data_IF_094822680836
#
_entry.id   IF_094822680836
#
_cell.length_a   1.000
_cell.length_b   1.000
_cell.length_c   1.000
_cell.angle_alpha   90.00
_cell.angle_beta   90.00
_cell.angle_gamma   90.00
#
_symmetry.space_group_name_H-M   'P 1'
#
loop_
_entity.id
_entity.type
_entity.pdbx_description
1 polymer ?
#
# COMPACT_ATOMS: atom_id res chain seq x y z
N UNK A 1 -12.56 -15.12 -12.20
CA UNK A 1 -12.62 -13.90 -12.18
C UNK A 1 -13.21 -12.99 -13.27
N UNK A 2 -14.19 -12.19 -13.09
CA UNK A 2 -14.77 -11.17 -13.61
C UNK A 2 -13.81 -10.22 -14.39
N UNK A 3 -13.52 -9.78 -15.55
CA UNK A 3 -12.46 -8.90 -15.70
C UNK A 3 -13.01 -7.45 -15.08
N UNK A 4 -12.21 -6.61 -14.05
CA UNK A 4 -12.42 -5.56 -14.20
C UNK A 4 -11.98 -4.99 -14.95
N UNK A 5 -12.77 -3.67 -15.57
CA UNK A 5 -12.59 -2.81 -16.72
C UNK A 5 -11.31 -1.95 -16.13
N UNK A 6 -10.22 -1.67 -17.50
CA UNK A 6 -9.58 -0.54 -17.01
C UNK A 6 -9.50 0.71 -16.87
N UNK A 7 -9.36 0.96 -15.97
CA UNK A 7 -9.59 2.51 -15.61
C UNK A 7 -11.10 2.35 -14.24
N UNK A 8 -11.51 1.87 -14.08
CA UNK A 8 -12.49 1.23 -13.15
C UNK A 8 -11.05 1.84 -11.23
N UNK A 9 -10.24 1.03 -11.40
CA UNK A 9 -9.56 0.81 -9.91
C UNK A 9 -8.94 2.72 -10.04
N UNK A 10 -9.28 3.39 -9.01
CA UNK A 10 -8.72 4.61 -8.67
C UNK A 10 -7.34 4.36 -8.29
N UNK A 11 -5.97 5.53 -8.98
CA UNK A 11 -4.82 5.55 -8.64
C UNK A 11 -4.50 5.25 -7.21
N UNK A 12 -5.07 6.14 -6.24
CA UNK A 12 -4.15 6.10 -4.83
C UNK A 12 -4.67 4.47 -4.30
N UNK A 13 -5.78 4.23 -4.91
CA UNK A 13 -6.18 2.38 -4.44
C UNK A 13 -4.91 1.57 -5.01
N UNK A 14 -4.40 1.82 -6.33
CA UNK A 14 -3.50 0.83 -6.81
C UNK A 14 -2.20 1.07 -5.98
N UNK A 15 -1.69 2.15 -5.78
CA UNK A 15 -0.28 2.40 -4.35
C UNK A 15 -0.64 1.74 -3.04
N UNK A 16 -1.68 2.28 -2.69
CA UNK A 16 -2.23 1.43 -0.82
C UNK A 16 -1.94 0.02 -1.32
N UNK A 17 -2.74 -0.74 -2.75
CA UNK A 17 -3.05 -2.06 -2.53
C UNK A 17 -1.27 -2.85 -3.21
N UNK A 18 -0.84 -1.27 -3.50
CA UNK A 18 1.00 -1.75 -3.58
C UNK A 18 1.67 -2.15 -2.52
N UNK A 19 1.73 -0.95 -1.28
CA UNK A 19 1.94 -1.09 -0.55
C UNK A 19 1.95 -2.26 1.11
N UNK A 20 0.16 -2.24 0.63
CA UNK A 20 -0.35 -3.16 1.42
C UNK A 20 0.57 -4.51 1.23
N UNK A 21 0.62 -5.02 -0.36
CA UNK A 21 0.85 -6.75 -0.37
C UNK A 21 2.77 -6.37 -0.03
N UNK A 22 3.60 -5.64 -0.28
CA UNK A 22 4.83 -5.45 0.37
C UNK A 22 5.08 -5.49 1.95
N UNK A 23 3.89 -4.84 2.39
CA UNK A 23 4.12 -4.44 4.28
C UNK A 23 4.19 -5.94 4.12
N UNK A 24 2.64 -6.65 4.46
CA UNK A 24 2.96 -8.36 4.64
C UNK A 24 1.76 -8.41 6.16
N UNK A 25 1.52 -7.17 6.29
CA UNK A 25 0.62 -7.35 7.26
C UNK A 25 -1.09 -7.66 7.12
N UNK A 26 -1.70 -8.29 7.90
CA UNK A 26 -3.06 -8.69 7.23
C UNK A 26 -3.65 -7.83 7.35
N UNK A 27 -5.21 -7.45 6.42
CA UNK A 27 -6.23 -6.74 6.56
C UNK A 27 -6.51 -6.26 7.99
N UNK A 28 -6.71 -7.49 8.39
CA UNK A 28 -7.47 -6.75 10.27
C UNK A 28 -6.03 -6.30 10.81
N UNK A 29 -4.55 -6.72 10.96
CA UNK A 29 -3.76 -5.39 11.58
C UNK A 29 -3.58 -4.49 10.81
N UNK A 30 -3.81 -4.04 9.48
CA UNK A 30 -4.36 -2.79 9.21
C UNK A 30 -5.65 -2.10 9.98
N UNK A 31 -6.46 -2.73 9.46
CA UNK A 31 -8.14 -2.53 10.39
C UNK A 31 -7.49 -1.68 11.35
N UNK A 32 -7.06 -2.25 12.87
CA UNK A 32 -6.48 -2.34 13.86
C UNK A 32 -5.54 -0.88 14.22
N UNK A 33 -4.70 -0.79 13.24
CA UNK A 33 -3.28 0.23 13.10
C UNK A 33 -4.35 1.56 12.52
N UNK A 34 -5.26 1.20 11.78
CA UNK A 34 -5.96 2.36 11.26
C UNK A 34 -7.09 3.28 11.89
N UNK A 35 -7.34 1.57 12.71
CA UNK A 35 -9.09 2.26 13.22
C UNK A 35 -9.95 2.47 12.07
N UNK A 36 -9.69 1.67 11.30
CA UNK A 36 -10.75 1.57 10.33
C UNK A 36 -11.02 0.49 10.17
N UNK A 37 -12.88 -0.05 10.11
CA UNK A 37 -13.22 -1.31 9.80
C UNK A 37 -12.62 -2.01 8.61
N UNK A 38 -12.79 -3.47 8.80
CA UNK A 38 -12.01 -4.64 7.74
C UNK A 38 -12.68 -4.20 6.72
N UNK A 39 -13.99 -4.48 6.77
CA UNK A 39 -14.38 -3.86 4.98
C UNK A 39 -14.14 -2.59 4.33
N UNK A 40 -14.17 -1.45 5.20
CA UNK A 40 -13.48 -0.36 4.73
C UNK A 40 -12.08 -0.07 4.06
N UNK A 41 -11.06 -0.77 4.86
CA UNK A 41 -9.82 -1.12 4.42
C UNK A 41 -10.07 -2.21 3.07
N UNK A 42 -10.62 -3.39 2.94
CA UNK A 42 -10.62 -3.94 2.05
C UNK A 42 -11.11 -3.37 0.42
N UNK A 43 -12.20 -2.48 1.08
CA UNK A 43 -13.24 -1.73 -0.28
C UNK A 43 -11.91 -0.89 -0.87
N UNK A 44 -11.08 0.26 0.08
CA UNK A 44 -10.37 0.74 -0.53
C UNK A 44 -9.20 0.48 -0.89
N UNK A 45 -8.28 -1.17 -0.57
CA UNK A 45 -7.53 -1.71 -1.31
C UNK A 45 -7.78 -2.05 -2.53
N UNK A 46 -9.02 -2.22 -2.96
CA UNK A 46 -9.52 -2.60 -4.10
C UNK A 46 -9.62 -1.69 -4.87
N UNK A 47 -10.36 -0.12 -4.14
CA UNK A 47 -10.97 0.66 -5.06
C UNK A 47 -12.38 0.83 -5.91
N UNK A 48 -13.03 -0.47 -5.72
CA UNK A 48 -13.64 -1.15 -6.28
C UNK A 48 -14.84 -1.69 -5.05
N UNK A 49 -16.24 -1.87 -5.70
CA UNK A 49 -17.18 -2.93 -5.06
C UNK A 49 -17.89 -3.27 -5.69
N UNK A 50 -18.68 -4.43 -5.94
CA UNK A 50 -20.24 -5.05 -6.69
C UNK A 50 -21.12 -4.46 -5.78
N UNK A 51 -21.95 -4.22 -6.86
CA UNK A 51 -23.66 -3.56 -6.69
C UNK A 51 -24.07 -4.21 -7.90
N UNK A 52 -25.05 -5.63 -7.51
CA UNK A 52 -25.59 -5.98 -8.40
C UNK A 52 -25.06 -6.79 -9.45
N UNK A 53 -24.10 -7.65 -9.15
CA UNK A 53 -22.77 -8.15 -9.78
C UNK A 53 -22.30 -7.06 -10.58
N UNK A 54 -22.39 -5.94 -10.92
CA UNK A 54 -21.52 -5.47 -11.49
C UNK A 54 -20.16 -4.23 -10.51
N UNK A 55 -19.12 -4.26 -11.09
CA UNK A 55 -18.14 -3.37 -10.33
C UNK A 55 -18.26 -1.88 -10.44
N UNK A 56 -18.43 -1.31 -9.33
CA UNK A 56 -18.64 0.12 -8.89
C UNK A 56 -17.35 0.58 -8.85
N UNK A 57 -16.87 1.81 -9.02
CA UNK A 57 -15.63 2.40 -8.46
C UNK A 57 -16.02 3.11 -7.34
N UNK A 58 -15.24 2.33 -6.25
CA UNK A 58 -15.18 3.13 -5.18
C UNK A 58 -13.62 4.03 -4.98
N UNK A 59 -14.41 5.70 -4.47
CA UNK A 59 -13.15 6.81 -4.35
C UNK A 59 -13.14 6.97 -2.94
N UNK A 60 -12.23 5.81 -1.74
CA UNK A 60 -11.85 6.31 -0.19
C UNK A 60 -11.91 8.15 -0.53
N UNK A 61 -12.73 8.34 0.72
CA UNK A 61 -12.72 9.59 1.27
C UNK A 61 -11.23 10.07 1.94
N UNK A 62 -10.46 11.17 1.39
CA UNK A 62 -9.01 11.58 1.87
C UNK A 62 -9.01 11.19 3.30
N UNK A 63 -9.56 11.35 4.66
CA UNK A 63 -9.22 10.96 5.97
C UNK A 63 -9.09 9.16 5.86
N UNK A 64 -9.85 8.71 5.21
CA UNK A 64 -9.42 7.07 4.90
C UNK A 64 -8.24 6.84 3.89
N UNK A 65 -7.96 7.20 3.39
CA UNK A 65 -6.46 7.15 2.38
C UNK A 65 -5.29 8.01 3.50
N UNK A 66 -5.45 9.10 4.50
CA UNK A 66 -4.55 9.41 5.11
C UNK A 66 -4.07 8.60 5.85
N UNK A 67 -4.66 7.97 6.76
CA UNK A 67 -4.76 6.38 7.78
C UNK A 67 -4.21 5.66 7.14
N UNK A 68 -4.23 5.09 6.01
CA UNK A 68 -4.21 3.50 5.44
C UNK A 68 -2.44 4.26 5.23
N UNK A 69 -2.60 5.40 4.02
CA UNK A 69 -1.46 5.64 3.83
C UNK A 69 -0.41 5.55 5.27
N UNK A 70 -0.78 6.12 6.09
CA UNK A 70 0.20 6.49 7.43
C UNK A 70 0.75 5.08 7.97
N UNK A 71 -0.38 3.76 8.30
CA UNK A 71 -0.53 2.57 8.29
C UNK A 71 0.94 2.24 7.62
N UNK A 72 0.67 1.95 6.12
CA UNK A 72 1.55 1.08 5.08
C UNK A 72 2.71 2.16 4.48
N UNK A 73 3.12 3.15 5.40
CA UNK A 73 4.36 3.48 5.35
C UNK A 73 3.93 4.43 3.66
N UNK A 74 3.06 4.95 2.85
CA UNK A 74 2.91 5.82 1.87
C UNK A 74 3.11 7.36 2.11
N UNK A 75 4.29 8.31 1.73
CA UNK A 75 4.33 9.13 1.72
C UNK A 75 3.29 10.22 1.59
N UNK A 76 3.24 11.41 2.53
CA UNK A 76 2.62 12.76 1.49
C UNK A 76 3.11 13.41 0.52
N UNK A 77 3.91 13.26 -0.30
CA UNK A 77 4.65 13.43 -1.54
C UNK A 77 4.00 12.59 -2.49
N UNK A 78 4.04 11.20 -2.55
CA UNK A 78 3.21 10.17 -3.17
C UNK A 78 1.83 10.75 -3.16
N UNK A 79 1.29 11.06 -2.61
CA UNK A 79 -0.30 11.50 -2.09
C UNK A 79 -0.61 12.44 -2.72
N UNK A 80 0.07 13.46 -3.09
CA UNK A 80 0.25 15.21 -3.45
C UNK A 80 0.61 14.57 -4.98
N UNK A 81 1.50 13.79 -5.39
CA UNK A 81 1.85 13.55 -6.83
C UNK A 81 0.36 12.92 -7.38
N UNK A 82 -0.33 12.15 -6.59
CA UNK A 82 -1.33 11.89 -6.96
C UNK A 82 -2.84 12.34 -6.86
N UNK A 83 -2.85 13.80 -7.19
CA UNK A 83 -3.71 14.66 -6.45
C UNK A 83 -4.64 14.54 -5.58
N UNK A 84 -3.83 14.33 -4.71
CA UNK A 84 -4.53 13.94 -2.98
C UNK A 84 -3.97 14.39 -1.98
N UNK A 85 -4.30 15.94 -2.15
CA UNK A 85 -3.32 17.02 -1.22
C UNK A 85 -3.92 17.33 0.04
N UNK A 86 -5.55 17.21 0.00
CA UNK A 86 -6.18 16.94 1.11
C UNK A 86 -5.57 15.61 2.15
N UNK A 87 -5.68 14.46 1.47
CA UNK A 87 -5.46 13.28 2.07
C UNK A 87 -3.37 13.70 2.71
N UNK A 88 -3.18 13.84 1.91
CA UNK A 88 -1.60 14.30 2.56
C UNK A 88 -1.42 15.35 3.46
N UNK A 89 -2.39 16.47 3.37
CA UNK A 89 -2.34 17.59 4.60
C UNK A 89 -3.00 17.10 6.02
N UNK A 90 -3.95 15.91 5.73
CA UNK A 90 -4.23 15.15 7.24
C UNK A 90 -3.61 14.33 7.78
N UNK A 91 -2.38 13.16 6.80
CA UNK A 91 -1.58 12.52 7.29
C UNK A 91 -0.99 13.33 8.56
N UNK A 92 -0.07 14.28 8.72
CA UNK A 92 0.08 15.24 9.78
C UNK A 92 -0.51 14.78 10.75
N UNK A 93 -1.70 14.93 11.24
CA UNK A 93 -2.70 14.76 12.11
C UNK A 93 -3.06 13.23 12.43
N UNK A 94 -2.98 12.55 11.46
CA UNK A 94 -3.31 11.26 11.41
C UNK A 94 -2.06 9.98 11.79
N UNK A 95 -1.02 11.00 11.44
CA UNK A 95 0.61 10.17 12.14
C UNK A 95 0.19 10.23 13.85
N UNK A 96 0.30 11.73 14.43
CA UNK A 96 -0.03 11.57 15.92
C UNK A 96 -1.38 11.08 16.44
N UNK A 97 -2.49 10.72 15.39
CA UNK A 97 -3.81 9.62 16.27
C UNK A 97 -3.06 8.14 15.87
N UNK A 98 -2.85 8.32 14.98
CA UNK A 98 -2.29 6.83 14.33
C UNK A 98 -0.90 6.41 15.66
N UNK A 99 -0.46 6.95 16.77
CA UNK A 99 0.56 6.74 17.86
C UNK A 99 -0.29 5.88 19.23
N UNK A 100 -0.66 4.39 18.32
CA UNK A 100 -1.13 3.62 18.95
C UNK A 100 -0.12 2.92 19.09
N UNK A 101 -0.05 2.15 20.35
CA UNK A 101 1.47 0.98 20.08
C UNK A 101 0.53 -0.26 18.68
N UNK A 102 -0.17 -0.25 18.13
CA UNK A 102 -0.09 -1.35 17.60
C UNK A 102 -0.32 -0.49 16.07
N UNK A 103 -0.13 0.63 15.84
CA UNK A 103 0.41 1.19 14.94
C UNK A 103 1.74 1.22 14.84
N UNK A 104 2.20 1.30 15.64
CA UNK A 104 3.92 1.57 16.00
C UNK A 104 4.13 0.10 15.68
N UNK A 105 3.71 -0.93 16.18
CA UNK A 105 4.08 -2.17 15.88
C UNK A 105 3.70 -2.88 14.41
N UNK A 106 3.04 -2.08 14.18
CA UNK A 106 3.03 -2.47 12.14
C UNK A 106 4.08 -1.76 11.30
N UNK A 107 4.38 -0.58 11.93
CA UNK A 107 5.50 0.28 11.22
C UNK A 107 6.67 -0.52 11.56
N UNK A 108 6.99 -0.70 13.05
CA UNK A 108 8.06 -1.68 12.91
C UNK A 108 8.47 -2.74 12.45
N UNK A 109 6.80 -3.75 12.03
CA UNK A 109 6.87 -5.24 10.90
C UNK A 109 7.25 -4.52 9.39
N UNK A 110 6.78 -3.47 9.22
CA UNK A 110 6.95 -3.23 8.01
C UNK A 110 8.74 -2.83 7.76
N UNK A 111 9.11 -2.03 8.52
CA UNK A 111 10.60 -1.45 8.65
C UNK A 111 11.32 -2.54 8.77
N UNK A 112 11.25 -3.48 9.71
CA UNK A 112 12.27 -4.76 10.24
C UNK A 112 12.20 -5.44 8.67
N UNK A 113 10.76 -5.98 8.02
CA UNK A 113 11.35 -6.78 6.74
C UNK A 113 12.03 -5.63 5.52
N UNK A 114 11.55 -4.39 5.56
CA UNK A 114 12.50 -3.34 4.96
C UNK A 114 13.96 -3.88 5.07
N UNK A 115 14.37 -3.63 6.13
CA UNK A 115 15.68 -3.71 6.53
C UNK A 115 16.10 -5.32 6.16
N UNK A 116 15.35 -6.70 6.29
CA UNK A 116 15.80 -7.70 6.18
C UNK A 116 15.94 -7.96 4.45
N UNK A 117 14.92 -7.20 3.90
CA UNK A 117 15.08 -7.67 2.47
C UNK A 117 16.72 -6.58 1.97
N UNK A 118 16.82 -5.28 2.33
CA UNK A 118 18.14 -4.37 2.31
C UNK A 118 19.35 -5.26 2.80
N UNK A 119 19.19 -6.10 3.58
CA UNK A 119 20.55 -6.91 3.97
C UNK A 119 20.87 -8.28 3.16
N UNK A 120 19.30 -8.89 2.48
CA UNK A 120 19.79 -9.72 2.12
C UNK A 120 20.37 -9.66 0.57
N UNK A 121 19.92 -8.35 0.07
CA UNK A 121 20.05 -8.22 -1.22
C UNK A 121 21.27 -7.06 -0.95
N UNK A 122 22.44 -6.98 -0.02
CA UNK A 122 23.40 -6.48 0.62
C UNK A 122 24.63 -7.51 0.62
N UNK A 123 23.90 -8.65 0.80
CA UNK A 123 24.70 -9.94 1.03
C UNK A 123 24.83 -10.41 -0.85
N UNK A 124 24.28 -10.30 -1.66
CA UNK A 124 24.63 -10.73 -3.08
C UNK A 124 25.58 -9.09 -3.59
N UNK A 125 26.75 -9.63 -4.04
CA UNK A 125 27.58 -9.02 -4.69
C UNK A 125 27.20 -7.84 -5.83
N UNK A 126 27.23 -6.95 -6.03
CA UNK A 126 26.75 -6.04 -6.77
C UNK A 126 26.70 -6.97 -8.43
N UNK A 127 27.87 -7.56 -8.32
CA UNK A 127 27.65 -8.32 -9.78
C UNK A 127 27.32 -9.34 -9.62
N UNK A 128 26.68 -10.59 -9.57
CA UNK A 128 25.96 -11.18 -8.86
C UNK A 128 24.13 -10.84 -9.36
N UNK A 129 24.02 -10.09 -8.72
CA UNK A 129 22.91 -9.44 -8.49
C UNK A 129 22.51 -8.48 -9.97
N UNK A 130 23.24 -8.16 -10.60
CA UNK A 130 23.37 -7.38 -11.71
C UNK A 130 23.17 -8.36 -12.97
N UNK A 131 24.20 -9.46 -12.72
CA UNK A 131 24.07 -10.66 -13.69
C UNK A 131 22.77 -11.41 -13.42
N UNK A 132 21.91 -12.09 -12.40
CA UNK A 132 20.88 -12.44 -12.53
C UNK A 132 19.49 -11.25 -12.93
N UNK A 133 19.30 -10.04 -12.69
CA UNK A 133 18.86 -9.05 -13.48
C UNK A 133 18.98 -9.34 -14.87
N UNK A 134 20.16 -9.10 -15.59
CA UNK A 134 20.30 -9.81 -17.40
C UNK A 134 19.35 -10.90 -17.12
N UNK A 135 19.84 -12.05 -16.42
CA UNK A 135 19.53 -13.25 -17.02
C UNK A 135 17.56 -13.08 -16.97
N UNK A 136 17.05 -12.21 -15.98
CA UNK A 136 15.88 -12.53 -15.88
C UNK A 136 15.32 -11.30 -17.30
N UNK A 137 15.66 -10.56 -17.61
CA UNK A 137 15.56 -9.54 -18.83
C UNK A 137 15.73 -9.92 -20.44
N UNK A 138 16.45 -11.22 -20.31
CA UNK A 138 16.87 -12.05 -21.30
C UNK A 138 15.39 -12.88 -21.08
N UNK A 139 14.97 -13.19 -20.25
CA UNK A 139 14.09 -14.48 -20.16
C UNK A 139 12.88 -14.33 -20.46
N UNK A 140 12.49 -13.04 -20.46
CA UNK A 140 11.10 -12.09 -20.36
C UNK A 140 11.08 -11.55 -21.73
N UNK A 141 12.09 -11.29 -22.38
CA UNK A 141 11.93 -10.71 -24.35
C UNK A 141 12.05 -12.11 -25.30
N UNK A 142 12.62 -13.18 -24.70
CA UNK A 142 12.33 -14.03 -25.73
C UNK A 142 11.26 -15.01 -25.73
#
# INVERSE_FOLDING_TARGET
MADIPEGLVPIECKVLDAAYRTSGLTVQAIAEASGLPAPTVRTALAGYRYRNGEPRRVVPPDPTVARLASVLGVSAETLTGLGREQAAALMDEEHHRAATPRAAEAQAAIEGRRRLAEQVLAVFSTDELRAEVQRREREQRG
#
